data_IF_413632333111
#
_entry.id   IF_413632333111
#
_cell.length_a   1.000
_cell.length_b   1.000
_cell.length_c   1.000
_cell.angle_alpha   90.00
_cell.angle_beta   90.00
_cell.angle_gamma   90.00
#
_symmetry.space_group_name_H-M   'P 1'
#
loop_
_entity.id
_entity.type
_entity.pdbx_description
1 polymer ?
#
# COMPACT_ATOMS: atom_id res chain seq x y z
N UNK A 1 -1.59 -37.91 -22.62
CA UNK A 1 -0.78 -36.21 -23.28
C UNK A 1 -0.85 -35.54 -21.79
N UNK A 2 -0.31 -35.98 -21.20
CA UNK A 2 0.54 -35.49 -19.72
C UNK A 2 1.49 -35.68 -18.97
N UNK A 3 2.59 -36.40 -19.41
CA UNK A 3 3.91 -36.85 -19.37
C UNK A 3 5.20 -36.11 -19.76
N UNK A 4 5.11 -34.47 -19.96
CA UNK A 4 6.57 -34.18 -20.84
C UNK A 4 6.86 -32.37 -19.42
N UNK A 5 6.61 -32.52 -18.51
CA UNK A 5 6.75 -31.35 -17.59
C UNK A 5 7.80 -31.58 -16.78
N UNK A 6 8.55 -32.76 -16.45
CA UNK A 6 9.50 -32.74 -15.83
C UNK A 6 10.99 -33.41 -16.46
N UNK A 7 11.63 -32.43 -16.53
CA UNK A 7 12.95 -32.05 -16.46
C UNK A 7 13.83 -31.60 -15.58
N UNK A 8 14.28 -32.29 -14.63
CA UNK A 8 15.11 -31.71 -13.70
C UNK A 8 16.22 -30.70 -14.23
N UNK A 9 16.53 -29.21 -13.92
CA UNK A 9 17.91 -28.94 -13.99
C UNK A 9 18.07 -27.92 -12.56
N UNK A 10 19.72 -28.77 -12.22
CA UNK A 10 19.75 -28.73 -11.12
C UNK A 10 20.33 -27.43 -10.47
N UNK A 11 19.85 -26.95 -9.30
CA UNK A 11 19.68 -25.83 -8.44
C UNK A 11 21.90 -25.62 -7.91
N UNK A 12 22.52 -25.00 -9.17
CA UNK A 12 24.05 -24.43 -9.22
C UNK A 12 23.32 -22.80 -8.22
N UNK A 13 23.77 -22.81 -7.05
CA UNK A 13 23.67 -21.68 -6.12
C UNK A 13 25.06 -20.03 -7.16
N UNK A 14 24.12 -19.03 -7.02
CA UNK A 14 24.93 -17.95 -6.61
C UNK A 14 23.50 -17.01 -6.73
N UNK A 15 23.27 -16.41 -5.24
CA UNK A 15 22.48 -15.59 -4.88
C UNK A 15 23.27 -14.43 -4.34
N UNK A 16 23.81 -14.05 -5.18
CA UNK A 16 23.39 -12.31 -5.17
C UNK A 16 22.40 -11.88 -5.34
N UNK A 17 22.15 -11.20 -4.16
CA UNK A 17 20.96 -10.33 -3.58
C UNK A 17 20.99 -8.88 -4.80
N UNK A 18 20.06 -9.19 -5.21
CA UNK A 18 19.92 -8.02 -6.45
C UNK A 18 19.23 -6.97 -5.62
N UNK A 19 20.00 -5.56 -5.05
CA UNK A 19 18.90 -4.80 -4.21
C UNK A 19 17.59 -4.38 -5.07
N UNK A 20 16.49 -5.22 -4.99
CA UNK A 20 15.25 -4.78 -5.35
C UNK A 20 14.57 -4.09 -4.11
N UNK A 21 15.41 -2.37 -4.29
CA UNK A 21 14.53 -1.96 -3.46
C UNK A 21 13.52 -0.41 -4.34
N UNK A 22 13.43 -1.15 -5.37
CA UNK A 22 12.32 0.04 -6.01
C UNK A 22 11.11 -0.48 -6.14
N UNK A 23 9.99 0.05 -5.48
CA UNK A 23 8.68 -0.33 -5.78
C UNK A 23 8.10 -0.35 -7.71
N UNK A 24 7.22 -1.26 -7.66
CA UNK A 24 7.22 -2.32 -9.00
C UNK A 24 5.83 -1.88 -9.54
N UNK A 25 5.61 -0.63 -9.23
CA UNK A 25 3.74 0.14 -9.27
C UNK A 25 3.92 1.08 -10.25
N UNK A 26 5.54 1.58 -10.48
CA UNK A 26 5.79 3.07 -11.16
C UNK A 26 6.54 2.51 -12.27
N UNK A 27 5.83 3.13 -13.39
CA UNK A 27 6.37 3.09 -14.82
C UNK A 27 7.85 4.10 -14.71
N UNK A 28 9.23 3.51 -15.00
CA UNK A 28 10.89 3.99 -14.45
C UNK A 28 10.89 4.41 -15.85
N UNK A 29 10.46 4.75 -16.59
CA UNK A 29 11.19 5.40 -18.41
C UNK A 29 11.78 6.77 -17.84
N UNK A 30 11.81 7.63 -17.26
CA UNK A 30 11.78 9.03 -17.41
C UNK A 30 12.92 8.71 -16.11
N UNK A 31 14.72 8.77 -16.17
CA UNK A 31 15.33 8.94 -15.06
C UNK A 31 15.74 10.17 -14.27
N UNK A 32 15.42 11.53 -15.22
CA UNK A 32 15.89 12.72 -14.73
C UNK A 32 15.46 13.56 -12.93
N UNK A 33 14.24 12.39 -12.23
CA UNK A 33 14.47 12.77 -11.31
C UNK A 33 14.02 11.13 -10.32
N UNK A 34 15.10 10.29 -10.09
CA UNK A 34 14.97 9.25 -9.17
C UNK A 34 15.03 9.38 -7.54
N UNK A 35 14.20 8.72 -7.22
CA UNK A 35 13.66 9.01 -5.62
C UNK A 35 13.92 7.61 -4.85
N UNK A 36 14.97 7.44 -4.26
CA UNK A 36 14.18 5.86 -2.81
C UNK A 36 15.09 6.65 -1.84
N UNK A 37 14.07 5.39 -1.27
CA UNK A 37 14.32 5.13 0.25
C UNK A 37 15.56 4.20 0.58
N UNK A 38 17.04 4.63 0.90
CA UNK A 38 17.81 3.91 0.93
C UNK A 38 18.17 3.12 2.52
N UNK A 39 17.75 3.86 3.46
CA UNK A 39 17.68 3.04 4.57
C UNK A 39 16.30 3.81 5.39
N UNK A 40 16.34 3.47 6.52
CA UNK A 40 15.26 4.15 7.49
C UNK A 40 15.53 3.65 9.31
N UNK A 41 15.27 4.19 10.04
CA UNK A 41 15.52 3.77 11.36
C UNK A 41 14.22 4.13 12.25
N UNK A 42 14.11 3.58 12.95
CA UNK A 42 12.85 3.28 13.93
C UNK A 42 13.91 3.72 15.32
N UNK A 43 12.87 5.02 15.74
CA UNK A 43 13.73 5.66 17.09
C UNK A 43 12.60 5.84 18.26
N UNK A 44 12.40 4.96 19.22
CA UNK A 44 11.33 4.64 19.88
C UNK A 44 9.77 4.89 19.62
N UNK A 45 9.35 5.63 19.16
CA UNK A 45 7.94 6.35 18.33
C UNK A 45 7.74 6.60 16.95
N UNK A 46 9.13 6.86 16.56
CA UNK A 46 9.18 7.64 15.69
C UNK A 46 10.10 6.82 14.29
N UNK A 47 10.07 6.99 13.11
CA UNK A 47 10.64 6.46 11.97
C UNK A 47 11.28 7.65 11.29
N UNK A 48 12.40 7.84 11.21
CA UNK A 48 12.81 8.51 9.86
C UNK A 48 13.55 7.43 9.08
N UNK A 49 13.24 8.30 8.08
CA UNK A 49 13.22 7.52 6.07
C UNK A 49 14.30 8.41 5.71
N UNK A 50 15.83 7.86 5.33
CA UNK A 50 16.51 8.40 4.44
C UNK A 50 16.09 8.65 3.10
N UNK A 51 15.85 9.72 2.66
CA UNK A 51 15.40 9.62 1.52
C UNK A 51 16.62 10.30 0.49
N UNK A 52 17.06 9.47 -0.41
CA UNK A 52 17.97 9.56 -1.60
C UNK A 52 17.64 10.09 -2.93
N UNK A 53 18.19 11.16 -3.39
CA UNK A 53 17.85 11.43 -4.38
C UNK A 53 18.59 11.91 -5.31
N UNK A 54 18.27 11.54 -7.09
CA UNK A 54 19.14 11.96 -8.02
C UNK A 54 18.75 12.22 -8.66
N UNK A 55 19.40 13.18 -9.86
CA UNK A 55 18.72 14.12 -10.39
C UNK A 55 19.74 14.65 -11.67
N UNK A 56 18.62 14.90 -12.89
CA UNK A 56 19.87 15.88 -14.49
C UNK A 56 18.72 16.99 -13.99
N UNK A 57 17.83 17.23 -13.61
CA UNK A 57 16.94 18.30 -13.49
C UNK A 57 18.22 20.03 -13.21
N UNK A 58 17.52 20.90 -13.88
CA UNK A 58 18.26 21.90 -13.54
C UNK A 58 18.07 22.64 -12.40
N UNK A 59 17.13 22.66 -11.69
CA UNK A 59 16.52 23.44 -10.46
C UNK A 59 16.75 22.72 -9.27
N UNK A 60 17.64 21.96 -9.21
CA UNK A 60 18.28 21.34 -8.06
C UNK A 60 19.54 21.74 -7.59
N UNK A 61 19.99 21.68 -6.53
CA UNK A 61 21.54 22.60 -6.18
C UNK A 61 22.61 21.22 -6.74
N UNK A 62 22.18 20.28 -6.50
CA UNK A 62 22.98 19.29 -6.69
C UNK A 62 22.37 17.83 -7.45
N UNK A 63 23.00 17.10 -8.00
CA UNK A 63 22.58 15.99 -9.13
C UNK A 63 22.31 14.66 -8.33
N UNK A 64 23.31 14.45 -7.48
CA UNK A 64 22.45 13.32 -5.78
C UNK A 64 22.85 14.13 -4.48
N UNK A 65 21.88 13.45 -3.58
CA UNK A 65 21.86 14.36 -2.62
C UNK A 65 20.94 13.54 -1.70
N UNK A 66 21.05 13.60 -0.16
CA UNK A 66 20.11 12.59 0.81
C UNK A 66 19.40 13.61 1.86
N UNK A 67 18.06 13.35 2.18
CA UNK A 67 17.78 14.13 3.73
C UNK A 67 16.73 13.12 4.08
N UNK A 68 16.56 13.24 5.65
CA UNK A 68 15.98 12.73 6.80
C UNK A 68 14.87 13.81 6.53
N UNK A 69 13.82 12.45 6.64
CA UNK A 69 12.81 12.58 7.16
C UNK A 69 11.31 11.70 7.67
N UNK A 70 10.34 12.54 8.45
CA UNK A 70 9.37 11.54 9.38
C UNK A 70 8.08 11.40 8.57
N UNK A 71 7.49 10.58 8.90
CA UNK A 71 5.95 10.04 8.85
C UNK A 71 5.04 11.19 8.49
N UNK A 72 5.43 12.25 9.31
CA UNK A 72 5.03 13.39 9.51
C UNK A 72 4.42 14.45 8.53
N UNK A 73 5.89 14.38 7.97
CA UNK A 73 6.68 15.16 6.95
C UNK A 73 5.96 15.00 5.40
N UNK A 74 5.87 13.79 5.06
CA UNK A 74 5.03 13.13 3.93
C UNK A 74 3.65 13.54 4.10
N UNK A 75 2.98 13.56 4.92
CA UNK A 75 1.55 14.20 5.37
C UNK A 75 1.86 15.18 4.70
N UNK A 76 2.73 16.30 5.65
CA UNK A 76 2.41 17.65 5.32
C UNK A 76 2.73 18.09 3.70
N UNK A 77 3.88 16.83 3.02
CA UNK A 77 3.92 17.23 1.23
C UNK A 77 2.73 17.22 0.59
N UNK A 78 1.92 15.95 1.26
CA UNK A 78 0.16 15.85 0.52
C UNK A 78 -0.52 16.25 0.70
N UNK A 79 -0.61 17.03 1.90
CA UNK A 79 -1.17 18.13 2.27
C UNK A 79 -1.41 19.42 1.61
N UNK A 80 0.26 19.94 1.51
CA UNK A 80 0.34 21.08 0.40
C UNK A 80 0.14 20.66 -0.91
N UNK A 81 0.56 20.00 -1.63
CA UNK A 81 -0.73 19.37 -3.14
C UNK A 81 -2.15 19.05 -3.28
N UNK A 82 -2.89 18.81 -2.18
CA UNK A 82 -4.34 19.01 -1.55
C UNK A 82 -4.48 20.59 -1.52
N UNK A 83 -4.36 21.11 -1.07
CA UNK A 83 -4.21 22.30 -1.21
C UNK A 83 -4.26 23.54 -1.90
N UNK A 84 -3.40 23.59 -3.00
CA UNK A 84 -2.92 23.90 -4.05
C UNK A 84 -3.75 23.83 -4.92
N UNK A 85 -4.15 25.05 -5.28
CA UNK A 85 -5.58 24.89 -6.50
C UNK A 85 -4.87 24.80 -8.11
N UNK A 86 -3.73 24.92 -8.19
CA UNK A 86 -3.30 24.27 -9.57
C UNK A 86 -3.87 22.76 -9.86
N UNK A 87 -3.20 22.48 -8.76
CA UNK A 87 -3.46 20.55 -8.68
C UNK A 87 -4.38 20.49 -8.83
N UNK A 88 -5.74 21.16 -8.90
CA UNK A 88 -7.44 20.37 -8.57
C UNK A 88 -7.19 19.59 -9.50
N UNK A 89 -6.77 19.73 -10.86
CA UNK A 89 -7.24 18.91 -12.27
C UNK A 89 -6.75 17.60 -12.19
N UNK A 90 -5.81 17.66 -11.12
CA UNK A 90 -4.64 16.40 -10.90
C UNK A 90 -4.92 15.21 -10.12
N UNK A 91 -4.80 13.81 -10.20
CA UNK A 91 -5.33 12.82 -9.13
C UNK A 91 -3.84 12.49 -8.31
N UNK A 92 -3.65 13.17 -7.10
CA UNK A 92 -2.96 13.68 -6.54
C UNK A 92 -2.59 12.12 -5.12
N UNK A 93 -1.73 11.72 -6.18
CA UNK A 93 -1.25 10.36 -4.85
C UNK A 93 -1.52 10.22 -3.66
N UNK A 94 -2.21 8.88 -2.99
CA UNK A 94 -2.35 9.25 -1.68
C UNK A 94 -1.55 9.04 -0.69
N UNK A 95 -1.13 9.65 0.31
CA UNK A 95 -0.59 9.89 1.65
C UNK A 95 -0.47 8.39 1.91
N UNK A 96 0.93 8.38 2.25
CA UNK A 96 1.77 6.69 2.52
C UNK A 96 0.63 6.76 4.14
N UNK A 97 0.11 4.90 4.16
CA UNK A 97 -0.09 5.48 5.48
C UNK A 97 0.19 5.62 6.96
N UNK A 98 0.01 5.86 7.98
CA UNK A 98 0.94 5.86 9.09
C UNK A 98 1.60 4.61 9.47
N UNK A 99 2.78 4.00 10.23
CA UNK A 99 3.43 3.37 10.11
C UNK A 99 2.70 2.98 11.75
N UNK A 100 2.69 1.63 11.73
CA UNK A 100 1.95 0.86 12.97
C UNK A 100 2.32 -0.06 13.68
N UNK A 101 3.38 0.12 14.82
CA UNK A 101 3.97 -0.79 14.90
C UNK A 101 3.49 -1.44 16.67
N UNK A 102 2.36 -0.90 16.65
CA UNK A 102 1.81 -1.39 18.25
C UNK A 102 1.77 -2.26 18.45
N UNK A 103 1.10 -3.57 17.65
CA UNK A 103 0.96 -5.05 17.68
C UNK A 103 2.41 -5.64 17.76
N UNK A 104 3.04 -5.53 17.15
CA UNK A 104 4.38 -6.05 17.32
C UNK A 104 4.89 -5.74 18.54
N UNK A 105 5.21 -4.46 19.15
CA UNK A 105 5.47 -4.16 20.28
C UNK A 105 5.19 -4.70 21.49
N UNK A 106 3.51 -5.06 21.07
CA UNK A 106 3.05 -5.44 22.61
C UNK A 106 3.53 -7.26 22.62
N UNK A 107 3.48 -7.69 21.60
CA UNK A 107 3.64 -8.93 21.07
C UNK A 107 5.02 -9.24 22.19
N UNK A 108 5.99 -8.62 21.67
CA UNK A 108 7.06 -8.40 22.10
C UNK A 108 7.85 -8.06 23.62
N UNK A 109 6.83 -7.13 23.92
CA UNK A 109 6.45 -6.87 25.27
C UNK A 109 6.22 -8.51 26.42
N UNK A 110 4.74 -8.75 25.39
CA UNK A 110 4.10 -10.16 26.41
C UNK A 110 5.18 -11.44 26.34
N UNK A 111 6.01 -11.19 25.62
CA UNK A 111 7.33 -12.47 25.69
C UNK A 111 8.52 -12.22 26.56
N UNK A 112 8.32 -11.17 26.70
CA UNK A 112 9.31 -10.82 27.65
C UNK A 112 8.97 -10.34 29.43
N UNK A 113 7.34 -10.59 29.13
CA UNK A 113 7.05 -10.93 30.36
C UNK A 113 6.84 -12.19 30.68
N UNK A 114 6.15 -13.32 29.68
CA UNK A 114 6.54 -14.69 29.61
C UNK A 114 7.76 -15.22 29.72
N UNK A 115 8.71 -14.64 30.28
CA UNK A 115 9.97 -15.68 30.28
C UNK A 115 10.26 -16.74 30.72
N UNK A 116 9.67 -16.36 32.07
CA UNK A 116 9.74 -17.62 32.91
C UNK A 116 8.40 -19.09 32.70
N UNK A 117 7.91 -18.99 32.04
CA UNK A 117 7.20 -19.87 31.58
C UNK A 117 6.96 -21.10 30.43
N UNK A 118 8.67 -20.58 29.69
CA UNK A 118 8.51 -21.32 28.46
C UNK A 118 10.14 -21.94 28.49
N UNK A 119 10.30 -22.85 27.90
CA UNK A 119 12.11 -22.57 27.79
C UNK A 119 12.44 -21.72 27.02
N UNK A 120 13.92 -21.52 27.04
CA UNK A 120 14.75 -20.96 26.94
C UNK A 120 15.05 -20.96 25.66
N UNK A 121 15.04 -21.87 24.38
CA UNK A 121 14.89 -22.50 23.31
C UNK A 121 13.53 -22.11 22.52
N UNK A 122 12.48 -22.19 23.36
CA UNK A 122 11.06 -21.70 22.86
C UNK A 122 11.11 -19.93 22.45
N UNK A 123 11.97 -19.46 23.63
CA UNK A 123 11.60 -17.69 23.85
C UNK A 123 12.64 -17.29 22.87
N UNK A 124 13.62 -17.73 22.44
CA UNK A 124 14.65 -17.11 21.86
C UNK A 124 14.15 -17.74 20.12
N UNK A 125 13.22 -18.69 19.86
CA UNK A 125 12.85 -18.65 18.54
C UNK A 125 11.33 -17.67 18.31
N UNK A 126 10.81 -17.89 19.59
CA UNK A 126 9.63 -17.01 19.32
C UNK A 126 9.66 -15.22 18.99
N UNK A 127 11.17 -14.95 19.90
CA UNK A 127 11.60 -13.79 19.70
C UNK A 127 11.76 -13.43 18.39
N UNK A 128 12.39 -13.98 17.60
CA UNK A 128 13.15 -14.15 16.12
C UNK A 128 12.16 -14.44 15.26
N UNK A 129 11.18 -14.88 15.73
CA UNK A 129 9.70 -14.62 14.86
C UNK A 129 9.30 -13.34 14.64
N UNK A 130 8.73 -13.16 16.20
CA UNK A 130 8.30 -11.62 16.14
C UNK A 130 9.40 -10.31 15.66
N UNK A 131 10.96 -10.80 15.48
CA UNK A 131 11.38 -9.70 15.24
C UNK A 131 11.34 -9.64 13.87
N UNK A 132 11.44 -11.25 12.44
CA UNK A 132 10.82 -11.05 11.92
C UNK A 132 9.66 -10.27 11.19
N UNK A 133 8.36 -10.38 11.74
CA UNK A 133 7.66 -10.10 11.36
C UNK A 133 7.29 -8.50 12.03
N UNK A 134 8.37 -8.48 12.75
CA UNK A 134 8.58 -6.15 12.74
C UNK A 134 9.37 -6.18 11.57
N UNK A 135 10.38 -6.93 11.32
CA UNK A 135 10.89 -6.24 10.04
C UNK A 135 10.64 -6.59 9.03
N UNK A 136 9.56 -7.41 8.40
CA UNK A 136 8.47 -7.32 7.32
C UNK A 136 7.26 -6.38 7.17
N UNK A 137 6.88 -6.09 8.18
CA UNK A 137 5.90 -4.47 8.79
C UNK A 137 6.85 -2.91 8.50
N UNK A 138 8.19 -3.33 8.72
CA UNK A 138 8.72 -2.17 8.85
C UNK A 138 9.29 -1.46 6.96
N UNK A 139 9.62 -3.08 6.65
CA UNK A 139 9.98 -3.11 5.04
C UNK A 139 9.02 -2.78 4.10
N UNK A 140 7.37 -3.15 4.66
CA UNK A 140 6.29 -2.60 4.24
C UNK A 140 6.48 -1.11 3.78
N UNK A 141 6.35 -0.62 5.53
CA UNK A 141 6.25 0.93 5.29
C UNK A 141 7.23 1.56 5.01
N UNK A 142 8.72 1.18 4.55
CA UNK A 142 9.59 2.09 3.86
C UNK A 142 8.71 1.83 2.25
N UNK A 143 8.74 0.44 1.89
CA UNK A 143 8.03 0.82 0.43
C UNK A 143 6.69 1.76 0.15
N UNK A 144 5.70 1.49 0.85
CA UNK A 144 4.38 2.32 0.98
C UNK A 144 5.05 3.98 0.55
N UNK A 145 5.75 4.48 1.22
CA UNK A 145 6.55 5.84 1.43
C UNK A 145 7.25 6.41 0.33
N UNK A 146 7.84 5.14 -0.32
CA UNK A 146 9.28 5.55 -1.28
C UNK A 146 7.91 5.29 -2.60
N UNK A 147 6.41 4.59 -3.02
CA UNK A 147 6.09 4.74 -3.68
C UNK A 147 5.19 6.14 -3.74
N UNK A 148 4.75 6.71 -2.92
CA UNK A 148 4.36 7.90 -2.84
C UNK A 148 5.36 9.27 -3.51
N UNK A 149 7.08 8.90 -3.06
CA UNK A 149 7.84 9.76 -3.70
C UNK A 149 7.87 8.92 -5.16
N UNK A 150 8.17 8.26 -5.36
CA UNK A 150 8.39 8.00 -6.85
C UNK A 150 7.38 8.31 -7.69
N UNK A 151 6.03 8.09 -7.12
CA UNK A 151 4.36 9.06 -8.09
C UNK A 151 4.36 10.37 -8.27
N UNK A 152 5.47 11.07 -7.04
CA UNK A 152 5.24 12.36 -7.11
C UNK A 152 6.73 12.73 -8.58
N UNK A 153 7.89 12.00 -8.41
CA UNK A 153 9.06 12.36 -9.03
C UNK A 153 8.53 11.60 -10.42
N UNK A 154 7.56 10.95 -10.70
CA UNK A 154 7.48 10.64 -12.30
C UNK A 154 6.25 11.55 -13.02
N UNK A 155 5.53 12.35 -12.35
CA UNK A 155 3.95 12.95 -12.88
C UNK A 155 5.04 14.35 -13.29
N UNK A 156 4.88 14.45 -14.93
CA UNK A 156 5.39 15.95 -15.61
C UNK A 156 5.11 17.17 -14.45
N UNK A 157 4.08 17.45 -14.02
CA UNK A 157 3.74 18.62 -13.00
C UNK A 157 4.19 18.77 -11.81
N UNK A 158 3.76 17.45 -10.89
CA UNK A 158 4.28 17.35 -9.55
C UNK A 158 5.89 17.28 -9.31
N UNK A 159 7.02 16.79 -9.71
CA UNK A 159 7.92 16.70 -9.80
C UNK A 159 9.02 18.39 -10.12
N UNK A 160 8.31 19.21 -10.29
CA UNK A 160 8.85 20.67 -10.47
C UNK A 160 8.02 21.57 -9.69
N UNK A 161 7.32 21.09 -8.46
CA UNK A 161 6.81 21.67 -7.59
C UNK A 161 7.87 22.00 -6.49
N UNK A 162 7.40 23.24 -6.23
CA UNK A 162 8.69 23.75 -5.08
C UNK A 162 8.73 23.15 -3.62
N UNK A 163 7.57 22.86 -3.32
CA UNK A 163 7.30 22.04 -2.11
C UNK A 163 7.88 20.75 -2.34
N UNK A 164 8.14 19.86 -3.17
CA UNK A 164 8.58 18.63 -3.30
C UNK A 164 9.87 19.21 -3.61
N UNK A 165 10.45 19.87 -4.13
CA UNK A 165 12.30 20.25 -4.35
C UNK A 165 12.48 20.76 -2.63
N UNK A 166 11.80 21.37 -2.09
CA UNK A 166 12.48 21.35 -0.54
C UNK A 166 12.25 20.52 0.69
N UNK A 167 11.30 19.35 0.03
CA UNK A 167 11.05 17.95 0.86
C UNK A 167 12.32 17.70 0.31
N UNK A 168 12.79 17.35 -0.73
CA UNK A 168 13.63 16.60 -0.98
C UNK A 168 15.40 17.09 -0.51
N UNK A 169 15.36 18.40 -0.93
CA UNK A 169 17.06 18.81 -0.69
C UNK A 169 17.07 19.77 0.77
N UNK A 170 16.19 19.87 1.35
CA UNK A 170 16.29 20.71 2.81
C UNK A 170 17.20 19.64 3.77
N UNK A 171 18.26 19.78 4.49
CA UNK A 171 19.03 18.95 4.85
C UNK A 171 18.41 18.89 6.80
N UNK A 172 17.73 19.62 6.80
CA UNK A 172 17.25 20.15 7.82
C UNK A 172 16.02 19.31 8.11
N UNK A 173 14.98 19.03 9.57
CA UNK A 173 13.65 18.87 10.03
C UNK A 173 12.79 19.89 9.43
N UNK A 174 11.99 19.63 8.88
CA UNK A 174 10.82 20.43 8.42
C UNK A 174 9.97 20.76 9.16
N UNK A 175 10.05 21.80 10.29
CA UNK A 175 9.56 22.21 11.38
C UNK A 175 7.90 22.12 10.68
N UNK A 176 7.02 21.11 10.63
CA UNK A 176 6.03 21.10 10.71
C UNK A 176 5.01 20.45 11.74
N UNK A 177 4.72 21.71 11.77
CA UNK A 177 3.47 22.25 13.01
C UNK A 177 3.09 20.83 13.07
N UNK A 178 3.31 20.00 14.16
CA UNK A 178 2.35 19.01 14.68
C UNK A 178 0.91 19.27 14.75
N UNK A 179 -0.24 19.10 14.17
CA UNK A 179 -1.68 19.39 14.43
C UNK A 179 -1.90 19.10 15.67
N UNK A 180 -2.01 19.48 16.60
CA UNK A 180 -2.69 18.82 18.13
C UNK A 180 -3.66 17.68 17.95
N UNK A 181 -3.88 16.77 19.17
CA UNK A 181 -4.77 15.92 19.11
C UNK A 181 -6.28 16.15 18.82
N UNK A 182 -6.22 17.42 19.38
CA UNK A 182 -8.08 17.89 19.04
C UNK A 182 -7.94 18.33 17.59
N UNK A 183 -6.84 18.80 17.41
CA UNK A 183 -7.04 19.44 15.79
C UNK A 183 -7.12 18.88 14.74
N UNK A 184 -6.53 17.40 15.01
CA UNK A 184 -6.45 16.10 14.26
C UNK A 184 -7.83 15.41 14.34
N UNK A 185 -8.31 15.51 15.65
CA UNK A 185 -9.81 14.90 15.83
C UNK A 185 -10.65 15.94 15.35
N UNK A 186 -10.61 17.35 14.92
CA UNK A 186 -11.64 18.20 14.19
C UNK A 186 -11.02 17.65 13.04
N UNK A 187 -10.43 17.99 12.37
CA UNK A 187 -9.56 17.52 10.97
C UNK A 187 -10.50 16.00 10.16
N UNK A 188 -10.43 15.35 11.45
CA UNK A 188 -10.78 13.97 10.89
C UNK A 188 -12.31 13.72 10.61
N UNK A 189 -13.02 14.63 12.27
CA UNK A 189 -14.36 14.72 11.81
C UNK A 189 -14.72 15.07 10.81
N UNK A 190 -13.88 16.67 10.37
CA UNK A 190 -14.44 17.29 9.82
C UNK A 190 -14.29 16.84 7.98
N UNK A 191 -12.76 15.78 8.33
CA UNK A 191 -13.04 15.48 6.90
C UNK A 191 -13.94 13.91 6.61
N UNK A 192 -14.33 13.32 7.55
CA UNK A 192 -15.12 12.29 7.57
C UNK A 192 -16.66 12.81 6.71
N UNK A 193 -16.90 14.02 7.64
CA UNK A 193 -18.16 14.91 7.40
C UNK A 193 -18.57 15.65 5.97
N UNK A 194 -17.18 16.45 5.67
CA UNK A 194 -16.79 17.13 4.36
C UNK A 194 -17.03 15.81 3.16
N UNK A 195 -16.21 14.55 3.35
CA UNK A 195 -16.05 13.48 2.60
C UNK A 195 -17.49 12.72 2.37
N UNK A 196 -18.36 12.45 2.99
CA UNK A 196 -19.79 12.11 3.26
C UNK A 196 -20.47 13.08 2.83
N UNK A 197 -20.96 14.62 3.27
CA UNK A 197 -21.45 15.52 2.31
C UNK A 197 -20.81 15.24 0.89
N UNK A 198 -19.55 15.55 0.57
CA UNK A 198 -19.01 15.20 -0.53
C UNK A 198 -19.25 14.76 -1.68
N UNK A 199 -19.48 13.50 -1.04
CA UNK A 199 -19.73 12.12 -1.60
C UNK A 199 -21.54 11.79 -2.36
N UNK A 200 -21.88 11.97 -0.50
CA UNK A 200 -23.54 12.35 -1.17
C UNK A 200 -24.07 13.31 -1.93
N UNK A 201 -23.35 14.73 -2.55
CA UNK A 201 -23.93 15.68 -2.83
C UNK A 201 -23.26 15.63 -4.66
N UNK A 202 -22.10 14.73 -4.73
CA UNK A 202 -21.21 13.78 -6.02
C UNK A 202 -22.33 13.00 -6.34
N UNK A 203 -22.75 12.11 -5.79
CA UNK A 203 -23.76 11.01 -5.93
C UNK A 203 -25.11 11.48 -6.46
N UNK A 204 -25.37 12.69 -6.27
CA UNK A 204 -26.86 13.03 -6.76
C UNK A 204 -27.21 14.05 -8.16
N UNK A 205 -26.11 14.74 -8.06
CA UNK A 205 -25.67 15.94 -9.06
C UNK A 205 -24.77 14.90 -10.23
N UNK A 206 -26.30 14.92 -11.39
CA UNK A 206 -25.38 14.26 -12.80
C UNK A 206 -24.47 15.52 -13.84
N UNK A 207 -23.50 15.13 -14.28
CA UNK A 207 -22.73 15.80 -14.56
C UNK A 207 -23.05 15.64 -15.94
N UNK A 208 -22.30 17.37 -16.87
CA UNK A 208 -22.84 17.85 -17.81
C UNK A 208 -22.09 16.47 -19.54
N UNK A 209 -21.17 15.89 -19.00
CA UNK A 209 -20.51 15.24 -19.81
C UNK A 209 -20.39 13.68 -19.37
N UNK A 210 -21.02 13.05 -20.19
CA UNK A 210 -21.40 12.00 -20.47
C UNK A 210 -19.69 10.89 -19.98
N UNK A 211 -18.70 11.16 -20.56
CA UNK A 211 -17.77 10.89 -19.91
C UNK A 211 -16.88 10.70 -18.09
N UNK A 212 -17.55 12.14 -17.46
CA UNK A 212 -17.52 12.00 -16.45
C UNK A 212 -18.03 11.21 -15.26
N UNK A 213 -19.27 11.25 -15.74
CA UNK A 213 -20.73 10.80 -15.34
C UNK A 213 -20.48 9.36 -15.39
N UNK A 214 -19.83 8.47 -16.61
CA UNK A 214 -19.10 6.90 -16.62
C UNK A 214 -18.14 7.13 -15.47
N UNK A 215 -17.29 7.84 -15.78
CA UNK A 215 -16.18 7.39 -14.53
C UNK A 215 -16.47 7.91 -12.97
N UNK A 216 -17.12 8.53 -13.01
CA UNK A 216 -18.02 8.82 -11.60
C UNK A 216 -18.66 7.57 -11.16
N UNK A 217 -19.44 7.35 -11.55
CA UNK A 217 -20.34 6.01 -11.64
C UNK A 217 -19.12 4.32 -11.68
N UNK A 218 -18.50 4.35 -12.22
CA UNK A 218 -17.05 3.58 -12.26
C UNK A 218 -16.51 3.56 -11.17
N UNK A 219 -15.85 4.63 -10.52
CA UNK A 219 -15.11 4.83 -9.38
C UNK A 219 -15.67 4.92 -8.60
N UNK A 220 -16.77 5.22 -7.65
CA UNK A 220 -18.27 4.52 -6.39
C UNK A 220 -17.68 3.39 -6.63
N UNK A 221 -17.99 2.62 -7.66
CA UNK A 221 -18.78 1.24 -7.19
C UNK A 221 -17.16 0.28 -7.36
N UNK A 222 -16.36 0.89 -8.16
CA UNK A 222 -14.59 0.29 -7.99
C UNK A 222 -14.25 0.45 -6.36
N UNK A 223 -14.01 1.53 -6.75
CA UNK A 223 -13.92 1.40 -4.86
C UNK A 223 -14.65 0.73 -3.64
N UNK A 224 -15.77 0.68 -3.70
CA UNK A 224 -16.78 -0.02 -2.53
C UNK A 224 -16.16 -1.39 -2.88
N UNK A 225 -15.90 -1.97 -4.31
CA UNK A 225 -15.54 -3.68 -4.37
C UNK A 225 -13.80 -3.73 -3.52
N UNK A 226 -13.11 -2.39 -4.37
CA UNK A 226 -11.46 -2.44 -3.53
C UNK A 226 -11.69 -2.90 -2.09
N UNK A 227 -12.44 -1.73 -1.37
CA UNK A 227 -13.20 -1.89 0.14
C UNK A 227 -13.10 -3.17 0.88
N UNK A 228 -14.21 -3.79 0.05
CA UNK A 228 -14.69 -5.53 0.80
C UNK A 228 -13.61 -6.58 0.27
N UNK A 229 -13.11 -6.01 -1.14
CA UNK A 229 -11.74 -7.06 -1.28
C UNK A 229 -10.63 -6.78 0.03
N UNK A 230 -10.03 -5.95 0.00
CA UNK A 230 -8.84 -5.50 1.30
C UNK A 230 -9.40 -6.13 2.38
N UNK A 231 -10.55 -5.98 3.15
CA UNK A 231 -11.35 -6.07 4.32
C UNK A 231 -11.32 -8.08 3.98
N UNK A 232 -11.59 -8.25 2.91
CA UNK A 232 -11.40 -10.53 2.57
C UNK A 232 -10.38 -10.58 2.59
N UNK A 233 -9.10 -9.47 1.80
CA UNK A 233 -7.85 -9.96 1.98
C UNK A 233 -6.70 -10.20 3.40
N UNK A 234 -7.66 -9.18 4.26
CA UNK A 234 -6.81 -9.00 5.28
C UNK A 234 -7.04 -10.28 6.26
N UNK A 235 -8.58 -10.38 6.45
CA UNK A 235 -9.25 -12.01 6.85
C UNK A 235 -8.07 -13.05 6.52
N UNK A 236 -8.52 -13.23 5.21
CA UNK A 236 -7.21 -14.00 5.01
C UNK A 236 -5.90 -14.45 5.36
N UNK A 237 -4.99 -13.39 5.04
CA UNK A 237 -3.66 -13.54 5.68
C UNK A 237 -3.78 -13.64 7.61
N UNK A 238 -5.24 -13.06 7.88
CA UNK A 238 -5.18 -13.56 9.40
C UNK A 238 -5.36 -15.00 9.44
N UNK A 239 -6.09 -15.20 8.81
CA UNK A 239 -6.51 -17.33 8.90
C UNK A 239 -5.13 -17.60 8.71
N UNK A 240 -4.60 -17.71 7.79
CA UNK A 240 -3.31 -17.96 7.76
C UNK A 240 -2.29 -18.18 8.79
N UNK A 241 -2.51 -16.78 10.21
CA UNK A 241 -1.82 -16.86 10.53
C UNK A 241 -1.90 -17.25 11.98
N UNK A 242 -3.48 -17.66 11.79
CA UNK A 242 -4.18 -18.88 13.28
C UNK A 242 -3.88 -20.16 12.70
N UNK A 243 -3.96 -20.77 11.23
CA UNK A 243 -3.39 -21.81 11.41
C UNK A 243 -1.69 -22.45 11.54
N UNK A 244 -0.75 -21.22 11.55
CA UNK A 244 0.70 -21.31 11.64
C UNK A 244 0.29 -21.43 13.00
N UNK A 245 -0.24 -20.72 14.04
CA UNK A 245 0.14 -21.13 15.33
C UNK A 245 -0.90 -22.36 15.44
N UNK A 246 -2.52 -22.89 15.21
CA UNK A 246 -2.61 -24.16 15.41
C UNK A 246 -1.50 -25.05 15.33
N UNK A 247 -0.51 -25.08 13.84
CA UNK A 247 0.54 -25.99 14.02
C UNK A 247 1.28 -25.96 15.40
N UNK A 248 1.64 -24.50 15.42
CA UNK A 248 2.44 -24.79 16.64
C UNK A 248 1.82 -25.50 18.14
N UNK A 249 0.45 -25.49 18.32
CA UNK A 249 -0.32 -25.71 19.23
C UNK A 249 -0.07 -27.99 19.08
N UNK A 250 -0.02 -27.96 17.89
CA UNK A 250 -0.39 -29.58 17.51
C UNK A 250 1.66 -30.21 17.29
N UNK A 251 2.21 -29.05 17.75
CA UNK A 251 3.50 -29.81 17.32
C UNK A 251 4.07 -30.42 19.17
N UNK A 252 3.63 -29.05 19.50
CA UNK A 252 4.13 -28.87 21.07
C UNK A 252 3.29 -30.33 21.85
N UNK A 253 1.97 -30.16 21.50
CA UNK A 253 1.42 -31.70 22.02
C UNK A 253 1.91 -33.08 21.36
N UNK A 254 2.21 -33.41 19.86
CA UNK A 254 2.74 -34.69 19.87
C UNK A 254 3.80 -34.68 20.29
N UNK A 255 5.02 -33.48 20.58
CA UNK A 255 6.08 -33.58 21.74
C UNK A 255 5.70 -34.42 22.96
N UNK A 256 4.65 -33.63 23.31
CA UNK A 256 4.14 -34.05 24.65
C UNK A 256 3.78 -35.59 24.88
N UNK A 257 2.93 -36.18 23.74
CA UNK A 257 3.26 -37.18 23.47
C UNK A 257 4.01 -38.58 23.50
N UNK A 258 4.85 -38.00 22.91
CA UNK A 258 6.23 -38.59 22.39
C UNK A 258 7.57 -39.16 23.39
N UNK A 259 7.30 -38.03 24.56
CA UNK A 259 7.77 -37.84 25.58
C UNK A 259 7.17 -39.59 26.88
N UNK A 260 6.04 -39.32 27.10
CA UNK A 260 5.35 -40.63 27.53
C UNK A 260 5.44 -41.99 27.26
N UNK A 261 5.80 -42.12 25.24
CA UNK A 261 5.94 -43.18 24.68
C UNK A 261 7.44 -43.82 24.90
N UNK A 262 6.70 -45.47 24.83
CA UNK A 262 8.49 -45.89 24.74
C UNK A 262 8.65 -47.04 23.38
N UNK A 263 9.84 -45.85 22.97
CA UNK A 263 10.51 -46.47 22.18
C UNK A 263 10.32 -46.34 20.88
N UNK A 264 9.31 -47.25 20.26
CA UNK A 264 8.80 -46.82 19.04
C UNK A 264 7.80 -46.08 18.16
N UNK A 265 6.71 -45.33 19.07
CA UNK A 265 5.67 -44.53 18.09
C UNK A 265 6.99 -42.79 18.56
N UNK A 266 7.48 -42.62 19.46
CA UNK A 266 7.89 -41.69 19.70
C UNK A 266 8.99 -40.73 19.01
N UNK A 267 9.09 -41.69 17.59
CA UNK A 267 10.31 -41.78 16.35
C UNK A 267 9.11 -40.92 15.65
N UNK A 268 7.87 -41.70 15.42
CA UNK A 268 6.78 -41.03 14.26
C UNK A 268 6.23 -39.79 15.03
N UNK A 269 6.16 -40.20 15.90
CA UNK A 269 5.65 -38.51 16.75
C UNK A 269 6.48 -37.17 16.74
N UNK A 270 7.68 -37.29 17.19
CA UNK A 270 8.76 -36.70 17.05
C UNK A 270 8.51 -36.12 15.69
N UNK A 271 8.82 -37.10 14.39
CA UNK A 271 9.11 -36.52 13.31
C UNK A 271 7.67 -35.71 12.44
N UNK A 272 6.04 -36.38 12.86
CA UNK A 272 5.24 -35.66 13.04
C UNK A 272 5.42 -34.34 13.27
N UNK A 273 5.62 -34.69 14.64
CA UNK A 273 5.76 -32.96 15.18
C UNK A 273 6.93 -32.11 14.33
N UNK A 274 8.04 -32.25 13.79
CA UNK A 274 8.84 -31.41 13.11
C UNK A 274 8.27 -31.32 11.73
N UNK A 275 7.43 -32.45 11.19
CA UNK A 275 6.23 -32.19 9.91
C UNK A 275 5.63 -30.95 9.89
N UNK A 276 5.21 -30.71 11.24
CA UNK A 276 3.97 -29.32 11.61
C UNK A 276 5.01 -28.49 11.98
N UNK A 277 5.45 -28.50 12.65
CA UNK A 277 6.73 -26.97 13.06
C UNK A 277 7.35 -26.99 11.57
N UNK A 278 7.97 -27.70 10.29
CA UNK A 278 7.96 -27.21 9.37
C UNK A 278 6.58 -26.26 8.30
N UNK A 279 5.35 -26.82 8.37
CA UNK A 279 4.76 -26.61 7.55
C UNK A 279 4.37 -25.24 8.48
N UNK A 280 4.27 -25.16 9.87
CA UNK A 280 4.13 -23.76 10.15
C UNK A 280 4.81 -22.49 9.91
N UNK A 281 5.96 -22.78 9.32
CA UNK A 281 7.32 -21.75 8.92
C UNK A 281 6.75 -21.23 7.45
N UNK A 282 6.23 -22.29 6.76
CA UNK A 282 5.82 -22.12 5.20
C UNK A 282 4.13 -21.50 5.25
N UNK A 283 3.22 -22.04 6.31
CA UNK A 283 2.24 -20.68 6.32
C UNK A 283 2.30 -19.52 6.53
N UNK A 284 3.42 -19.52 7.94
CA UNK A 284 3.64 -18.10 8.15
C UNK A 284 4.88 -17.21 6.72
N UNK A 285 5.48 -17.58 5.86
CA UNK A 285 5.95 -17.20 4.31
C UNK A 285 4.42 -17.43 3.11
N UNK A 286 3.75 -17.67 3.72
CA UNK A 286 2.63 -17.65 2.24
C UNK A 286 1.77 -16.31 2.91
N UNK A 287 1.32 -16.45 4.39
CA UNK A 287 0.53 -14.98 4.66
C UNK A 287 1.24 -13.62 4.70
N UNK A 288 2.79 -13.61 4.94
CA UNK A 288 3.83 -12.88 4.40
C UNK A 288 3.60 -12.23 2.74
N UNK A 289 3.62 -13.36 1.85
CA UNK A 289 3.62 -12.88 0.67
C UNK A 289 1.75 -12.78 0.16
N UNK A 290 1.19 -13.31 0.67
CA UNK A 290 -0.08 -12.74 0.66
C UNK A 290 -0.67 -11.62 0.67
N UNK A 291 -0.09 -10.71 2.05
CA UNK A 291 -0.19 -9.79 2.53
C UNK A 291 0.37 -8.65 2.05
N UNK A 292 1.43 -9.18 1.42
CA UNK A 292 2.87 -8.16 0.30
C UNK A 292 2.23 -7.66 -1.02
N UNK A 293 1.58 -8.72 -1.95
CA UNK A 293 1.66 -9.23 -3.04
C UNK A 293 -0.27 -8.86 -3.43
N UNK A 294 -1.17 -9.12 -2.69
CA UNK A 294 -2.61 -8.91 -2.85
C UNK A 294 -2.94 -8.03 -1.97
N UNK A 295 -2.92 -7.74 -0.52
CA UNK A 295 -4.11 -7.24 0.29
C UNK A 295 -3.01 -5.64 0.20
N UNK A 296 -1.71 -5.40 0.19
CA UNK A 296 -0.96 -4.22 -0.19
C UNK A 296 -1.28 -3.57 -1.61
N UNK A 297 -1.41 -4.22 -2.84
CA UNK A 297 -1.73 -3.92 -4.19
C UNK A 297 -3.43 -3.26 -4.23
N UNK A 298 -4.24 -4.26 -3.11
CA UNK A 298 -5.68 -3.83 -3.27
C UNK A 298 -5.75 -2.47 -2.03
N UNK A 299 -5.09 -2.30 -1.00
CA UNK A 299 -5.15 -1.40 -0.48
C UNK A 299 -4.71 -0.11 -1.11
N UNK A 300 -3.55 -0.16 -2.15
CA UNK A 300 -3.11 1.08 -2.55
C UNK A 300 -4.07 1.43 -3.12
N UNK A 301 -4.32 0.83 -4.57
CA UNK A 301 -5.54 1.26 -5.37
C UNK A 301 -6.80 1.72 -4.45
N UNK A 302 -7.07 0.89 -3.47
CA UNK A 302 -8.41 1.40 -2.78
C UNK A 302 -8.09 3.06 -2.52
N UNK A 303 -6.69 3.30 -1.78
CA UNK A 303 -6.25 4.64 -1.80
C UNK A 303 -6.50 5.88 -2.97
N UNK A 304 -5.86 4.93 -4.18
CA UNK A 304 -5.43 5.77 -5.48
C UNK A 304 -7.30 5.65 -6.40
N UNK A 305 -8.02 5.11 -6.19
CA UNK A 305 -9.28 5.46 -6.37
C UNK A 305 -10.07 6.67 -5.51
N UNK A 306 -9.57 6.61 -4.46
CA UNK A 306 -10.17 7.65 -3.42
C UNK A 306 -9.79 8.40 -3.99
N UNK A 307 -8.36 9.12 -4.19
CA UNK A 307 -7.82 10.27 -5.03
C UNK A 307 -8.56 11.10 -6.36
N UNK A 308 -9.25 9.59 -7.04
CA UNK A 308 -9.26 9.86 -8.11
C UNK A 308 -10.73 10.56 -8.11
N UNK A 309 -11.69 9.87 -7.24
CA UNK A 309 -12.90 10.31 -6.79
C UNK A 309 -12.99 11.56 -6.16
N UNK A 310 -11.98 12.19 -5.40
CA UNK A 310 -11.49 13.39 -5.05
C UNK A 310 -11.56 14.62 -6.67
N UNK A 311 -10.43 13.49 -7.38
CA UNK A 311 -10.70 14.90 -8.68
C UNK A 311 -12.05 15.35 -9.38
N UNK A 312 -12.45 14.15 -9.25
CA UNK A 312 -14.32 14.28 -9.84
C UNK A 312 -14.87 15.42 -9.29
N UNK A 313 -14.76 15.29 -7.71
CA UNK A 313 -15.47 16.10 -6.77
C UNK A 313 -15.02 17.32 -7.04
N UNK A 314 -14.06 17.83 -6.85
CA UNK A 314 -13.49 19.08 -7.01
C UNK A 314 -13.89 19.64 -8.70
N UNK A 315 -13.84 18.86 -9.68
CA UNK A 315 -14.30 19.23 -10.93
C UNK A 315 -15.46 19.74 -10.70
N UNK A 316 -16.75 18.59 -9.92
CA UNK A 316 -18.46 19.20 -9.67
C UNK A 316 -18.24 20.76 -9.09
N UNK A 317 -17.55 20.62 -8.47
CA UNK A 317 -17.22 21.72 -7.76
C UNK A 317 -17.04 22.94 -8.66
N UNK A 318 -16.10 22.72 -9.17
CA UNK A 318 -15.75 23.79 -10.41
C UNK A 318 -16.85 24.02 -11.41
N UNK A 319 -17.73 22.72 -11.99
CA UNK A 319 -19.19 23.25 -12.20
C UNK A 319 -20.01 23.82 -11.69
N UNK A 320 -20.18 23.58 -10.71
CA UNK A 320 -21.43 24.65 -9.47
C UNK A 320 -21.13 26.03 -9.58
N UNK A 321 -19.57 26.11 -9.63
CA UNK A 321 -19.46 27.27 -9.71
C UNK A 321 -19.65 28.26 -10.82
N UNK A 322 -19.33 27.48 -11.89
CA UNK A 322 -19.43 28.39 -13.43
C UNK A 322 -20.91 28.05 -13.71
N UNK A 323 -21.88 27.46 -12.83
CA UNK A 323 -23.42 27.32 -12.88
C UNK A 323 -24.31 28.62 -12.27
N UNK A 324 -23.34 29.50 -11.03
CA UNK A 324 -23.28 29.66 -10.55
C UNK A 324 -23.08 31.38 -10.89
N UNK A 325 -21.66 31.19 -11.47
CA UNK A 325 -21.37 32.45 -12.33
C UNK A 325 -22.37 33.34 -13.39
N UNK A 326 -22.74 31.70 -14.17
CA UNK A 326 -24.10 32.26 -15.44
C UNK A 326 -25.33 32.53 -14.51
N UNK A 327 -25.81 32.12 -13.76
CA UNK A 327 -26.75 32.69 -12.98
C UNK A 327 -26.69 34.12 -12.14
N UNK A 328 -25.62 34.45 -11.69
CA UNK A 328 -25.32 35.81 -12.00
C UNK A 328 -24.95 37.18 -12.60
N UNK A 329 -24.21 36.12 -13.77
CA UNK A 329 -24.54 37.21 -14.83
C UNK A 329 -26.03 37.80 -15.30
N UNK A 330 -27.12 36.48 -15.81
CA UNK A 330 -28.37 36.44 -16.12
C UNK A 330 -29.18 37.65 -15.20
N UNK A 331 -28.91 37.45 -13.59
CA UNK A 331 -29.40 38.53 -12.61
C UNK A 331 -28.92 39.62 -12.92
N UNK A 332 -27.98 40.07 -13.30
CA UNK A 332 -27.10 41.48 -13.75
C UNK A 332 -27.40 42.19 -14.74
N UNK A 333 -27.86 41.41 -15.89
CA UNK A 333 -28.36 41.70 -16.95
C UNK A 333 -29.94 42.10 -17.10
N UNK A 334 -30.27 41.21 -16.16
CA UNK A 334 -32.07 41.30 -16.07
C UNK A 334 -32.10 42.54 -15.28
N UNK A 335 -31.55 42.76 -14.34
CA UNK A 335 -30.94 44.11 -13.59
C UNK A 335 -30.98 44.99 -14.25
N UNK A 336 -30.27 45.36 -15.11
CA UNK A 336 -29.75 46.71 -15.84
C UNK A 336 -29.75 46.38 -17.01
N UNK A 337 -31.05 46.32 -17.23
CA UNK A 337 -31.54 46.28 -19.25
C UNK A 337 -31.56 47.26 -19.60
N UNK A 338 -31.63 48.44 -19.30
CA UNK A 338 -31.43 49.62 -19.81
C UNK A 338 -30.36 50.74 -19.83
N UNK A 339 -29.12 49.99 -19.14
CA UNK A 339 -28.23 50.41 -18.76
C UNK A 339 -26.91 49.80 -19.96
N UNK A 340 -26.24 50.66 -21.30
CA UNK A 340 -24.97 50.11 -22.20
C UNK A 340 -24.26 50.58 -21.06
N UNK A 341 -23.70 48.90 -20.82
CA UNK A 341 -22.19 48.94 -20.72
C UNK A 341 -22.21 49.10 -18.70
N UNK A 342 -23.43 48.47 -17.95
CA UNK A 342 -23.04 48.87 -16.41
C UNK A 342 -21.73 48.10 -15.93
N UNK A 343 -21.13 48.17 -14.96
CA UNK A 343 -19.78 47.89 -14.54
C UNK A 343 -20.33 46.63 -14.03
N UNK A 344 -21.73 46.28 -13.57
CA UNK A 344 -22.36 45.02 -12.97
C UNK A 344 -22.12 44.18 -13.62
N UNK A 345 -22.38 44.40 -14.68
CA UNK A 345 -22.55 43.08 -16.10
C UNK A 345 -21.08 43.20 -15.91
N UNK A 346 -20.66 43.84 -16.48
CA UNK A 346 -18.64 43.68 -17.26
C UNK A 346 -18.54 42.59 -16.27
N UNK A 347 -18.44 42.70 -14.45
CA UNK A 347 -17.64 42.27 -13.83
C UNK A 347 -18.12 40.54 -13.59
N UNK A 348 -19.76 40.59 -14.03
CA UNK A 348 -20.04 39.40 -14.00
C UNK A 348 -19.90 38.48 -14.80
N UNK A 349 -19.95 39.56 -16.00
CA UNK A 349 -19.28 38.73 -17.54
C UNK A 349 -18.27 37.98 -17.28
N UNK A 350 -16.55 38.82 -16.84
CA UNK A 350 -15.11 38.60 -16.56
C UNK A 350 -15.27 37.48 -15.56
N UNK A 351 -16.16 37.23 -14.37
CA UNK A 351 -16.68 36.42 -13.33
C UNK A 351 -16.95 34.99 -13.99
N UNK A 352 -17.80 34.53 -14.40
CA UNK A 352 -18.29 34.08 -15.64
C UNK A 352 -17.30 33.17 -16.26
N UNK A 353 -16.73 34.33 -17.48
CA UNK A 353 -15.24 33.74 -18.13
C UNK A 353 -14.34 33.17 -17.25
N UNK A 354 -14.28 33.09 -16.23
CA UNK A 354 -12.90 32.57 -14.98
C UNK A 354 -13.05 31.91 -15.07
N UNK A 355 -14.54 31.52 -14.94
CA UNK A 355 -15.26 30.33 -13.81
C UNK A 355 -15.67 29.23 -15.10
N UNK A 356 -15.46 29.80 -16.72
CA UNK A 356 -15.54 28.96 -16.91
C UNK A 356 -13.96 28.20 -17.70
N UNK A 357 -13.23 28.89 -18.01
CA UNK A 357 -11.85 28.68 -18.12
C UNK A 357 -11.45 27.90 -17.16
N UNK A 358 -11.69 27.89 -15.70
CA UNK A 358 -11.26 27.28 -14.60
C UNK A 358 -11.62 25.78 -14.89
N UNK A 359 -12.90 25.58 -15.63
CA UNK A 359 -14.13 24.15 -15.72
C UNK A 359 -13.18 23.06 -16.79
N UNK A 360 -13.06 24.31 -17.72
CA UNK A 360 -12.63 24.08 -18.70
C UNK A 360 -11.19 22.78 -18.54
N UNK A 361 -10.40 23.59 -18.50
CA UNK A 361 -8.70 23.24 -17.73
C UNK A 361 -9.01 22.13 -16.86
N UNK A 362 -9.71 21.75 -15.92
CA UNK A 362 -9.76 21.43 -14.97
C UNK A 362 -10.24 19.62 -16.07
N UNK A 363 -11.15 20.08 -16.88
CA UNK A 363 -11.90 18.91 -17.60
C UNK A 363 -10.68 17.98 -18.46
N UNK A 364 -10.20 19.27 -18.92
CA UNK A 364 -9.54 18.57 -19.97
C UNK A 364 -8.14 17.76 -19.31
N UNK A 365 -7.46 18.33 -18.30
CA UNK A 365 -6.18 17.64 -17.04
C UNK A 365 -7.20 16.43 -16.86
N UNK A 366 -7.79 16.78 -15.76
CA UNK A 366 -8.98 15.68 -15.21
C UNK A 366 -9.05 14.33 -16.14
N UNK A 367 -9.26 14.38 -17.29
CA UNK A 367 -9.68 13.43 -18.60
C UNK A 367 -8.32 12.40 -19.08
N UNK A 368 -7.65 13.02 -19.25
CA UNK A 368 -5.85 12.81 -18.95
C UNK A 368 -5.70 11.99 -17.77
N UNK A 369 -5.58 12.71 -16.89
CA UNK A 369 -5.27 11.76 -15.66
C UNK A 369 -6.31 10.33 -15.28
N UNK A 370 -7.62 10.39 -15.84
CA UNK A 370 -8.55 9.59 -15.38
C UNK A 370 -8.34 8.12 -16.50
N UNK A 371 -7.67 8.55 -17.78
CA UNK A 371 -7.56 8.04 -18.94
C UNK A 371 -5.95 6.94 -17.88
N UNK A 372 -4.62 7.81 -17.77
CA UNK A 372 -3.90 7.66 -17.34
C UNK A 372 -3.53 6.82 -15.94
N UNK A 373 -4.57 6.78 -15.24
CA UNK A 373 -5.15 6.23 -13.89
C UNK A 373 -5.35 4.52 -14.12
N UNK A 374 -6.10 4.43 -15.77
CA UNK A 374 -6.84 3.22 -16.11
C UNK A 374 -5.58 2.37 -16.28
N UNK A 375 -4.53 3.08 -17.22
CA UNK A 375 -3.76 2.29 -18.02
C UNK A 375 -2.61 1.93 -16.86
N UNK A 376 -2.24 2.61 -16.19
CA UNK A 376 -1.38 2.38 -14.74
C UNK A 376 -2.00 0.90 -13.78
N UNK A 377 -3.01 1.27 -13.29
CA UNK A 377 -3.77 0.02 -12.85
C UNK A 377 -3.95 -1.02 -13.36
N UNK A 378 -4.11 -1.18 -14.44
CA UNK A 378 -4.38 -2.65 -15.63
C UNK A 378 -3.07 -3.12 -15.69
N UNK A 379 -1.73 -2.42 -15.49
CA UNK A 379 -0.23 -2.84 -15.40
C UNK A 379 0.07 -3.41 -14.76
N UNK A 380 -0.32 -2.66 -13.31
CA UNK A 380 0.16 -3.16 -11.99
C UNK A 380 -0.65 -4.20 -11.63
N UNK A 381 -1.87 -4.48 -11.58
CA UNK A 381 -2.46 -5.54 -11.24
C UNK A 381 -2.29 -6.67 -11.66
N UNK A 382 -1.98 -6.83 -13.62
CA UNK A 382 -1.25 -7.99 -13.94
C UNK A 382 -0.34 -8.40 -13.57
N UNK A 383 0.84 -7.42 -13.22
CA UNK A 383 2.18 -7.74 -12.77
C UNK A 383 1.73 -8.55 -11.62
N UNK A 384 1.60 -7.65 -10.09
CA UNK A 384 0.95 -7.85 -8.62
C UNK A 384 0.45 -9.64 -8.85
N UNK A 385 -0.69 -9.67 -9.54
CA UNK A 385 -1.11 -11.22 -10.27
C UNK A 385 -0.45 -12.08 -10.54
N UNK A 386 0.19 -12.17 -11.15
CA UNK A 386 1.05 -12.97 -12.28
C UNK A 386 2.38 -13.53 -10.80
N UNK A 387 3.26 -12.50 -9.99
CA UNK A 387 4.12 -12.92 -9.15
C UNK A 387 3.26 -13.50 -7.48
N UNK A 388 2.29 -12.95 -7.47
CA UNK A 388 1.35 -14.27 -6.41
C UNK A 388 1.24 -15.09 -7.30
N UNK A 389 0.73 -15.30 -8.51
CA UNK A 389 0.36 -17.03 -8.71
C UNK A 389 2.08 -17.75 -8.86
N UNK A 390 2.80 -16.70 -9.49
CA UNK A 390 4.11 -17.66 -9.03
C UNK A 390 4.70 -18.45 -7.72
N UNK A 391 4.35 -17.29 -6.50
CA UNK A 391 4.63 -17.81 -5.44
C UNK A 391 3.72 -18.40 -4.69
N UNK A 392 2.45 -18.65 -4.83
CA UNK A 392 1.70 -19.73 -4.80
C UNK A 392 2.14 -21.21 -5.32
N UNK A 393 2.50 -21.06 -6.32
CA UNK A 393 3.45 -22.31 -6.97
C UNK A 393 4.06 -22.68 -6.33
N UNK A 394 5.25 -21.99 -5.80
CA UNK A 394 6.17 -21.97 -5.08
C UNK A 394 6.15 -22.91 -3.84
N UNK A 395 5.14 -22.53 -3.41
CA UNK A 395 4.46 -22.45 -1.83
C UNK A 395 3.86 -24.19 -1.69
N UNK A 396 2.97 -24.23 -2.88
CA UNK A 396 2.25 -25.50 -2.99
C UNK A 396 3.57 -26.65 -3.45
N UNK A 397 4.54 -26.13 -4.10
CA UNK A 397 5.48 -27.19 -4.22
C UNK A 397 6.78 -27.72 -2.97
N UNK A 398 6.81 -26.62 -1.93
CA UNK A 398 7.80 -26.91 -1.09
C UNK A 398 6.97 -27.58 -0.16
N UNK A 399 5.41 -27.03 0.29
CA UNK A 399 4.54 -27.96 1.31
C UNK A 399 4.61 -29.61 0.27
N UNK A 400 4.41 -29.99 -0.96
CA UNK A 400 4.24 -31.80 -1.28
C UNK A 400 5.81 -31.57 -0.94
N UNK A 401 7.28 -31.03 -1.35
CA UNK A 401 8.01 -31.42 -1.32
C UNK A 401 7.81 -31.89 0.61
N UNK A 402 7.48 -31.22 1.41
CA UNK A 402 7.48 -31.50 2.67
C UNK A 402 7.08 -32.97 3.03
N UNK A 403 5.98 -33.12 2.56
CA UNK A 403 4.89 -34.05 3.25
C UNK A 403 5.75 -35.29 2.12
N UNK A 404 6.31 -35.70 1.05
CA UNK A 404 7.16 -36.57 0.43
C UNK A 404 7.91 -36.90 1.43
N UNK A 405 8.66 -36.45 1.88
CA UNK A 405 10.03 -36.63 2.60
C UNK A 405 9.20 -37.13 4.24
N UNK A 406 8.26 -36.76 4.90
CA UNK A 406 7.70 -37.23 5.73
C UNK A 406 6.87 -38.47 5.33
N UNK A 407 6.59 -38.89 4.18
CA UNK A 407 5.95 -39.84 4.41
C UNK A 407 7.36 -41.23 3.27
N UNK A 408 8.14 -40.96 3.45
CA UNK A 408 9.47 -41.40 3.04
C UNK A 408 9.95 -41.96 4.61
N UNK A 409 10.18 -40.93 5.19
CA UNK A 409 10.87 -41.05 6.49
C UNK A 409 9.87 -42.04 6.58
N UNK A 410 8.48 -42.19 7.02
CA UNK A 410 7.27 -43.02 7.80
C UNK A 410 7.41 -44.86 7.49
N UNK A 411 7.33 -44.81 5.58
CA UNK A 411 7.76 -45.74 5.05
C UNK A 411 8.79 -46.54 5.52
N UNK A 412 10.22 -45.75 5.23
CA UNK A 412 11.26 -46.66 5.70
C UNK A 412 11.66 -47.21 7.50
N UNK A 413 10.85 -46.50 8.30
CA UNK A 413 11.13 -47.34 9.37
C UNK A 413 10.01 -48.25 9.90
N UNK A 414 8.93 -48.24 9.09
CA UNK A 414 8.13 -49.33 9.04
C UNK A 414 9.04 -50.94 7.77
N UNK A 415 9.56 -50.76 6.91
CA UNK A 415 9.99 -51.71 6.14
C UNK A 415 11.18 -52.47 7.13
N UNK A 416 11.97 -51.19 7.99
CA UNK A 416 13.43 -51.52 8.65
C UNK A 416 13.01 -52.65 9.73
N UNK A 417 11.42 -52.80 10.38
CA UNK A 417 11.64 -53.71 11.09
C UNK A 417 10.76 -55.37 10.59
N UNK A 418 9.89 -55.06 9.31
CA UNK A 418 9.39 -56.36 8.82
C UNK A 418 11.39 -57.52 8.07
N UNK A 419 12.02 -57.04 8.42
CA UNK A 419 13.65 -57.54 7.98
C UNK A 419 14.14 -58.31 8.64
N UNK A 420 13.67 -57.82 10.26
CA UNK A 420 14.16 -58.11 11.50
C UNK A 420 13.90 -59.09 11.93
N UNK A 421 12.64 -59.85 12.01
CA UNK A 421 12.24 -60.90 12.81
C UNK A 421 12.06 -62.23 11.74
N UNK A 422 12.78 -62.85 11.28
CA UNK A 422 13.18 -63.94 11.00
C UNK A 422 14.46 -64.97 11.41
#
# INVERSE_FOLDING_TARGET
MMDKFLEEEPLNGDTTVKKSGRSETVDLTDNSLVVDISDALSEADKIKFTVHTKTTLPDFAKSEFTATRQHEEFVWLHDRFEENEEYAGYIIPPAPPRPDFGASREKLHKLSEGEGTMTKEEHEKMKRELEAEYLATFKKTVAMHEVFLCRLAQHPVFRNDHNFRVFLEYESDLAVRLKNKYEKLEDFVKSISKTTDEFLASATVKDIYDFFETEKNFLISYHAHLKDAVAKADRMTSKHKDVADSYMKITSALIGIATTENRDLDKFLNKLAETFETARKIERIVASDEDLKLSDTLRYYMGDSFAAKRLLYRRLRCLANYENANRNLEKARVKNKDVHAAPEVTEAQAAQRQACEKFEQMSDKGKEELQDFKARRVIAFRKNLIELAELEIKHAKTQVQLFKNTLAFLKNETAGKDSGEN
#
